data_IF_151285570633
#
_entry.id   IF_151285570633
#
_cell.length_a   1.000
_cell.length_b   1.000
_cell.length_c   1.000
_cell.angle_alpha   90.00
_cell.angle_beta   90.00
_cell.angle_gamma   90.00
#
_symmetry.space_group_name_H-M   'P 1'
#
loop_
_entity.id
_entity.type
_entity.pdbx_description
1 polymer ?
#
# COMPACT_ATOMS: atom_id res chain seq x y z
N UNK A 1 -5.08 15.21 -20.00
CA UNK A 1 -4.19 14.80 -18.09
C UNK A 1 -4.84 14.20 -17.38
N UNK A 2 -4.66 12.82 -16.97
CA UNK A 2 -3.30 12.01 -16.91
C UNK A 2 -3.68 10.84 -16.03
N UNK A 3 -3.08 9.74 -16.52
CA UNK A 3 -2.27 9.17 -17.32
C UNK A 3 -2.29 7.95 -17.91
N UNK A 4 -1.83 7.06 -18.93
CA UNK A 4 -1.71 5.64 -19.13
C UNK A 4 -2.16 4.60 -18.20
N UNK A 5 -3.05 3.78 -18.44
CA UNK A 5 -3.64 2.25 -17.93
C UNK A 5 -2.73 1.42 -17.62
N UNK A 6 -1.69 1.68 -16.33
CA UNK A 6 -1.01 0.40 -15.96
C UNK A 6 -1.73 0.13 -14.64
N UNK A 7 -2.45 -0.98 -14.54
CA UNK A 7 -3.40 -1.79 -13.30
C UNK A 7 -2.01 -2.52 -12.74
N UNK A 8 -1.84 -1.40 -11.83
CA UNK A 8 -0.96 -2.47 -10.35
C UNK A 8 -1.89 -2.41 -9.74
N UNK A 9 -1.67 -3.72 -8.66
CA UNK A 9 -2.83 -4.11 -7.55
C UNK A 9 -2.73 -3.14 -6.17
N UNK A 10 -3.91 -2.85 -5.22
CA UNK A 10 -3.70 -2.26 -4.56
C UNK A 10 -4.06 -3.03 -3.20
N UNK A 11 -2.97 -3.81 -2.48
CA UNK A 11 -2.84 -4.12 -1.53
C UNK A 11 -3.11 -3.84 -0.22
N UNK A 12 -4.04 -4.39 0.81
CA UNK A 12 -4.27 -4.20 1.65
C UNK A 12 -3.29 -4.62 3.01
N UNK A 13 -2.70 -3.54 3.07
CA UNK A 13 -1.56 -4.18 4.72
C UNK A 13 -1.89 -3.76 6.16
N UNK A 14 -1.69 -4.67 6.91
CA UNK A 14 -1.69 -4.38 8.41
C UNK A 14 -1.14 -4.28 9.35
N UNK A 15 -0.87 -3.47 10.12
CA UNK A 15 -0.10 -3.27 11.06
C UNK A 15 -0.23 -4.28 12.35
N UNK A 16 0.86 -5.21 12.60
CA UNK A 16 1.12 -6.06 13.48
C UNK A 16 0.72 -5.14 14.72
N UNK A 17 1.67 -4.36 14.96
CA UNK A 17 1.90 -3.30 16.06
C UNK A 17 0.72 -2.52 16.27
N UNK A 18 0.02 -2.43 15.78
CA UNK A 18 -0.94 -1.43 15.98
C UNK A 18 -2.43 -1.81 15.61
N UNK A 19 -2.60 -2.54 14.68
CA UNK A 19 -4.20 -3.18 13.85
C UNK A 19 -4.37 -2.63 12.77
N UNK A 20 -3.63 -1.48 12.63
CA UNK A 20 -4.02 -0.44 11.45
C UNK A 20 -4.26 -0.88 10.27
N UNK A 21 -5.59 -1.16 9.45
CA UNK A 21 -5.61 -1.74 8.17
C UNK A 21 -5.34 -0.49 7.09
N UNK A 22 -4.01 -0.40 6.31
CA UNK A 22 -4.30 0.66 5.17
C UNK A 22 -4.05 0.04 3.51
N UNK A 23 -4.40 0.63 2.93
CA UNK A 23 -4.23 0.24 1.66
C UNK A 23 -2.89 0.79 0.78
N UNK A 24 -1.89 -0.03 0.45
CA UNK A 24 -1.10 0.78 -0.23
C UNK A 24 -0.56 -0.17 -1.60
N UNK A 25 -0.24 0.78 -2.42
CA UNK A 25 0.06 -0.10 -4.23
C UNK A 25 1.62 -0.90 -3.53
N UNK A 26 1.21 -1.55 -4.51
CA UNK A 26 2.94 -2.78 -5.02
C UNK A 26 3.57 -2.06 -5.24
N UNK A 27 3.49 -1.18 -6.05
CA UNK A 27 4.57 -0.11 -7.10
C UNK A 27 4.38 1.34 -6.63
N UNK A 28 4.25 1.40 -5.49
CA UNK A 28 3.65 3.10 -4.48
C UNK A 28 5.63 3.58 -4.78
N UNK A 29 5.57 4.76 -5.38
CA UNK A 29 6.90 5.82 -5.67
C UNK A 29 7.13 6.69 -4.40
N UNK A 30 6.10 6.08 -3.16
CA UNK A 30 6.73 7.19 -2.02
C UNK A 30 6.33 6.19 -1.11
N UNK A 31 7.33 6.66 0.13
CA UNK A 31 7.02 5.77 1.41
C UNK A 31 5.84 6.30 2.26
N UNK A 32 5.41 4.74 2.27
CA UNK A 32 4.03 4.36 3.04
C UNK A 32 4.18 4.21 4.86
N UNK A 33 4.51 5.27 5.61
CA UNK A 33 4.00 5.06 6.90
C UNK A 33 2.41 4.84 7.51
N UNK A 34 2.46 4.61 8.77
CA UNK A 34 1.17 3.98 9.65
C UNK A 34 1.01 5.77 10.01
N UNK A 35 -0.18 5.64 9.55
CA UNK A 35 -0.93 7.13 10.46
C UNK A 35 -1.65 6.59 11.81
N UNK A 36 -1.02 5.68 12.24
CA UNK A 36 -1.60 5.53 13.97
C UNK A 36 -0.31 5.69 14.52
N UNK A 37 1.01 4.43 14.07
CA UNK A 37 1.77 4.54 14.73
C UNK A 37 3.20 5.68 14.01
N UNK A 38 3.38 5.75 13.02
CA UNK A 38 4.04 6.72 12.02
C UNK A 38 5.17 5.77 11.84
N UNK A 39 5.19 4.23 12.16
CA UNK A 39 6.31 3.25 11.98
C UNK A 39 6.21 3.04 9.64
N UNK A 40 7.55 2.88 9.31
CA UNK A 40 7.42 2.81 7.92
C UNK A 40 6.82 1.10 7.90
N UNK A 41 5.62 1.03 7.33
CA UNK A 41 4.88 0.15 6.13
C UNK A 41 5.58 -0.37 5.36
N UNK A 42 6.00 0.45 4.32
CA UNK A 42 6.28 0.35 2.87
C UNK A 42 7.51 1.51 2.52
N UNK A 43 8.39 0.65 2.03
CA UNK A 43 9.78 1.88 1.41
C UNK A 43 9.46 1.71 -0.14
N UNK A 44 9.81 2.95 -0.79
CA UNK A 44 9.83 2.85 -2.33
C UNK A 44 11.15 2.27 -2.48
N UNK A 45 11.56 1.22 -3.82
CA UNK A 45 12.53 0.89 -4.50
C UNK A 45 12.72 0.93 -5.63
N UNK A 46 12.45 2.13 -6.39
CA UNK A 46 12.72 2.19 -7.56
C UNK A 46 11.31 1.33 -8.96
N UNK A 47 10.80 0.65 -8.24
CA UNK A 47 9.70 -0.07 -9.24
C UNK A 47 9.02 -1.19 -8.66
N UNK A 48 9.38 -1.45 -7.30
CA UNK A 48 8.14 -2.19 -7.00
C UNK A 48 8.21 -1.98 -5.49
N UNK A 49 7.38 -1.65 -4.32
CA UNK A 49 7.98 -0.90 -3.02
C UNK A 49 7.78 -2.17 -2.11
N UNK A 50 8.88 -2.13 -0.96
CA UNK A 50 8.98 -3.35 -0.10
C UNK A 50 8.60 -3.04 0.90
N UNK A 51 7.14 -4.24 0.91
CA UNK A 51 6.36 -4.05 2.32
C UNK A 51 7.07 -4.61 3.95
N UNK A 52 7.35 -4.46 4.81
CA UNK A 52 7.42 -4.39 6.39
C UNK A 52 6.39 -5.17 7.19
N UNK A 53 5.47 -5.15 6.25
CA UNK A 53 3.35 -5.19 7.45
C UNK A 53 3.46 -6.57 6.68
N UNK A 54 2.03 -6.76 7.79
CA UNK A 54 1.71 -8.30 6.75
C UNK A 54 0.48 -7.80 6.24
N UNK A 55 0.68 -8.25 4.47
CA UNK A 55 -0.45 -8.12 3.85
C UNK A 55 -1.46 -9.09 3.74
N UNK A 56 -2.83 -8.62 3.96
CA UNK A 56 -4.13 -9.08 3.96
C UNK A 56 -4.65 -9.63 2.72
N UNK A 57 -4.72 -9.07 1.51
CA UNK A 57 -5.13 -8.93 0.58
C UNK A 57 -5.16 -8.19 -0.63
N UNK A 58 -5.10 -8.75 -1.52
CA UNK A 58 -5.04 -7.57 -2.86
C UNK A 58 -6.90 -7.02 -3.11
N UNK A 59 -7.07 -5.63 -3.11
CA UNK A 59 -8.03 -5.15 -3.64
C UNK A 59 -8.14 -4.29 -4.95
N UNK A 60 -7.91 -5.46 -5.95
CA UNK A 60 -8.25 -4.78 -7.03
C UNK A 60 -9.36 -4.37 -7.86
N UNK A 61 -10.75 -4.83 -7.09
CA UNK A 61 -11.92 -3.81 -7.11
C UNK A 61 -12.54 -3.84 -6.19
N UNK A 62 -12.82 -2.70 -5.75
CA UNK A 62 -13.34 -2.56 -4.23
C UNK A 62 -14.41 -1.24 -4.06
N UNK A 63 -15.21 -1.09 -5.40
CA UNK A 63 -16.40 0.37 -4.73
C UNK A 63 -15.99 1.35 -4.44
N UNK A 64 -15.48 2.49 -4.98
CA UNK A 64 -16.33 3.95 -5.01
C UNK A 64 -17.82 3.80 -5.46
N UNK A 65 -18.92 3.69 -4.55
CA UNK A 65 -20.22 3.99 -5.04
C UNK A 65 -20.77 5.53 -4.79
#
# INVERSE_FOLDING_TARGET
MTEGRRRAGFLLIKCPDCSSEQIAFERASTTVTCRICGSTLATPTGGRAKFRAQVLRSVEDATVS
#
